data_IF_754872116669
#
_entry.id   IF_754872116669
#
_cell.length_a   1.000
_cell.length_b   1.000
_cell.length_c   1.000
_cell.angle_alpha   90.00
_cell.angle_beta   90.00
_cell.angle_gamma   90.00
#
_symmetry.space_group_name_H-M   'P 1'
#
loop_
_entity.id
_entity.type
_entity.pdbx_description
1 polymer ?
#
# COMPACT_ATOMS: atom_id res chain seq x y z
N UNK A 1 -7.77 -25.84 -26.91
CA UNK A 1 -8.00 -24.44 -27.45
C UNK A 1 -9.64 -24.12 -27.67
N UNK A 2 -10.34 -25.07 -28.27
CA UNK A 2 -11.90 -25.02 -28.94
C UNK A 2 -12.98 -25.00 -27.62
N UNK A 3 -12.95 -25.72 -26.63
CA UNK A 3 -13.55 -25.12 -25.28
C UNK A 3 -13.54 -24.53 -24.55
N UNK A 4 -12.23 -23.90 -24.31
CA UNK A 4 -11.48 -22.53 -23.77
C UNK A 4 -12.08 -21.34 -24.40
N UNK A 5 -11.92 -21.27 -25.42
CA UNK A 5 -12.67 -20.07 -26.44
C UNK A 5 -13.70 -20.19 -26.40
N UNK A 6 -14.56 -20.88 -26.25
CA UNK A 6 -16.41 -21.25 -25.84
C UNK A 6 -16.45 -21.07 -24.29
N UNK A 7 -15.64 -21.28 -23.59
CA UNK A 7 -16.12 -20.75 -22.45
C UNK A 7 -15.73 -19.28 -21.90
N UNK A 8 -14.84 -18.77 -22.38
CA UNK A 8 -14.88 -17.48 -22.60
C UNK A 8 -15.48 -16.34 -23.39
N UNK A 9 -16.39 -16.57 -23.98
CA UNK A 9 -17.64 -16.37 -24.95
C UNK A 9 -18.71 -16.42 -24.10
N UNK A 10 -18.89 -17.23 -23.04
CA UNK A 10 -20.00 -16.86 -21.99
C UNK A 10 -19.19 -15.82 -20.72
N UNK A 11 -18.45 -15.14 -20.82
CA UNK A 11 -17.83 -14.41 -20.03
C UNK A 11 -17.94 -12.71 -20.30
N UNK A 12 -18.29 -12.03 -19.18
CA UNK A 12 -17.81 -10.41 -19.62
C UNK A 12 -16.66 -9.47 -20.19
N UNK A 13 -15.55 -10.44 -20.46
CA UNK A 13 -14.29 -9.98 -20.92
C UNK A 13 -14.35 -9.91 -22.34
N UNK A 14 -14.05 -8.02 -22.57
CA UNK A 14 -13.81 -7.57 -24.18
C UNK A 14 -13.21 -8.28 -24.77
N UNK A 15 -13.38 -8.04 -26.39
CA UNK A 15 -12.74 -9.05 -27.10
C UNK A 15 -11.26 -9.25 -27.14
N UNK A 16 -10.61 -7.59 -27.38
CA UNK A 16 -9.38 -7.42 -26.70
C UNK A 16 -8.60 -8.22 -25.95
N UNK A 17 -9.41 -8.46 -24.37
CA UNK A 17 -9.06 -9.48 -23.50
C UNK A 17 -9.10 -11.21 -23.74
N UNK A 18 -10.07 -10.83 -24.28
CA UNK A 18 -10.06 -12.74 -24.84
C UNK A 18 -9.23 -13.21 -25.94
N UNK A 19 -8.65 -12.32 -27.01
CA UNK A 19 -7.97 -12.55 -27.46
C UNK A 19 -6.41 -12.69 -26.77
N UNK A 20 -6.01 -11.83 -26.11
CA UNK A 20 -4.67 -11.16 -25.09
C UNK A 20 -4.43 -12.62 -24.51
N UNK A 21 -5.90 -13.15 -23.51
CA UNK A 21 -5.71 -14.08 -22.89
C UNK A 21 -5.51 -15.61 -23.67
N UNK A 22 -5.99 -15.89 -24.82
CA UNK A 22 -5.87 -16.89 -25.88
C UNK A 22 -4.51 -17.03 -26.36
N UNK A 23 -4.14 -16.07 -26.84
CA UNK A 23 -2.84 -15.77 -27.23
C UNK A 23 -1.94 -16.17 -25.63
N UNK A 24 -1.88 -15.52 -24.68
CA UNK A 24 -0.82 -16.42 -23.97
C UNK A 24 -1.15 -17.50 -23.34
N UNK A 25 -2.10 -18.22 -23.13
CA UNK A 25 -2.52 -19.28 -23.26
C UNK A 25 -1.64 -20.58 -24.61
N UNK A 26 -1.82 -19.93 -25.49
CA UNK A 26 -0.97 -20.55 -26.59
C UNK A 26 0.52 -20.33 -26.41
N UNK A 27 0.81 -19.89 -26.26
CA UNK A 27 2.43 -19.26 -25.97
C UNK A 27 3.03 -20.24 -24.39
N UNK A 28 2.16 -20.21 -23.47
CA UNK A 28 2.53 -21.18 -22.27
C UNK A 28 2.15 -22.54 -22.55
N UNK A 29 1.34 -23.05 -23.54
CA UNK A 29 1.71 -24.11 -24.03
C UNK A 29 2.51 -24.48 -24.88
N UNK A 30 2.71 -24.03 -25.76
CA UNK A 30 4.04 -23.52 -26.58
C UNK A 30 5.26 -24.26 -26.36
N UNK A 31 5.06 -23.43 -24.72
CA UNK A 31 6.87 -23.59 -23.62
C UNK A 31 6.62 -24.90 -23.06
N UNK A 32 5.34 -25.16 -22.43
CA UNK A 32 4.95 -25.92 -21.05
C UNK A 32 5.57 -27.30 -22.77
N UNK A 33 5.04 -27.94 -23.38
CA UNK A 33 5.51 -28.78 -24.44
C UNK A 33 6.84 -29.11 -24.32
N UNK A 34 7.84 -28.24 -24.53
CA UNK A 34 9.23 -28.22 -24.49
C UNK A 34 9.60 -29.14 -23.16
N UNK A 35 8.82 -29.00 -22.00
CA UNK A 35 9.30 -29.71 -20.74
C UNK A 35 7.92 -30.93 -20.67
N UNK A 36 7.44 -31.48 -21.41
CA UNK A 36 6.41 -32.39 -21.59
C UNK A 36 4.88 -31.82 -20.79
N UNK A 37 4.78 -30.93 -20.20
CA UNK A 37 4.24 -30.44 -19.59
C UNK A 37 2.55 -30.34 -20.12
N UNK A 38 1.21 -30.76 -19.64
CA UNK A 38 -0.04 -31.31 -20.27
C UNK A 38 -0.60 -29.61 -20.13
N UNK A 39 -1.59 -29.40 -20.55
CA UNK A 39 -2.34 -27.97 -20.48
C UNK A 39 -3.27 -28.46 -19.23
N UNK A 40 -3.87 -29.33 -18.56
CA UNK A 40 -4.26 -29.94 -17.97
C UNK A 40 -3.52 -30.03 -16.18
N UNK A 41 -1.93 -30.54 -16.28
CA UNK A 41 -0.97 -30.57 -15.60
C UNK A 41 -1.00 -28.65 -14.80
N UNK A 42 -0.99 -27.79 -16.21
CA UNK A 42 -1.00 -26.76 -15.88
C UNK A 42 -2.08 -25.85 -14.82
N UNK A 43 -2.88 -25.82 -15.26
CA UNK A 43 -4.72 -25.29 -15.12
C UNK A 43 -5.17 -26.10 -14.97
N UNK A 44 -5.33 -27.26 -14.85
CA UNK A 44 -6.84 -28.36 -14.32
C UNK A 44 -7.38 -28.18 -15.90
N UNK A 45 -8.96 -28.10 -15.14
CA UNK A 45 -9.75 -28.06 -16.06
C UNK A 45 -10.15 -26.72 -17.11
N UNK A 46 -11.14 -26.94 -17.81
CA UNK A 46 -11.17 -25.52 -18.28
C UNK A 46 -12.14 -24.51 -17.47
N UNK A 47 -13.20 -25.21 -17.01
CA UNK A 47 -13.74 -23.74 -15.74
C UNK A 47 -12.74 -23.53 -15.19
N UNK A 48 -12.20 -24.13 -14.54
CA UNK A 48 -11.29 -23.75 -13.55
C UNK A 48 -10.10 -22.88 -13.78
N UNK A 49 -9.17 -22.70 -15.12
CA UNK A 49 -8.81 -22.05 -15.55
C UNK A 49 -9.27 -20.65 -16.08
N UNK A 50 -10.55 -20.66 -16.62
CA UNK A 50 -11.99 -19.75 -16.62
C UNK A 50 -11.73 -18.75 -15.32
N UNK A 51 -12.44 -19.79 -14.06
CA UNK A 51 -12.57 -19.20 -13.12
C UNK A 51 -10.98 -18.55 -12.15
N UNK A 52 -10.09 -18.99 -12.67
CA UNK A 52 -8.67 -18.27 -12.21
C UNK A 52 -8.42 -17.17 -13.14
N UNK A 53 -9.12 -16.75 -14.12
CA UNK A 53 -9.47 -15.81 -15.49
C UNK A 53 -10.02 -14.59 -14.91
N UNK A 54 -11.21 -15.29 -14.52
CA UNK A 54 -12.15 -13.98 -14.10
C UNK A 54 -11.87 -14.03 -12.75
N UNK A 55 -11.36 -14.56 -11.48
CA UNK A 55 -10.77 -14.66 -10.42
C UNK A 55 -9.59 -15.01 -10.15
N UNK A 56 -8.38 -14.27 -10.39
CA UNK A 56 -7.30 -14.17 -9.82
C UNK A 56 -6.89 -14.91 -8.36
N UNK A 57 -6.40 -15.33 -7.96
CA UNK A 57 -5.89 -15.92 -6.89
C UNK A 57 -5.12 -14.61 -6.41
N UNK A 58 -5.67 -14.54 -5.31
CA UNK A 58 -5.36 -13.21 -4.29
C UNK A 58 -3.41 -13.28 -4.51
N UNK A 59 -2.64 -12.60 -4.98
CA UNK A 59 -1.48 -13.06 -4.85
C UNK A 59 -0.83 -12.93 -3.42
N UNK A 60 -0.11 -13.64 -3.01
CA UNK A 60 0.36 -14.69 -1.43
C UNK A 60 1.47 -13.71 -1.27
N UNK A 61 1.01 -12.91 0.14
CA UNK A 61 1.63 -12.03 0.64
C UNK A 61 3.00 -12.18 1.18
N UNK A 62 3.70 -11.76 0.42
CA UNK A 62 5.27 -11.80 0.72
C UNK A 62 5.84 -10.63 1.43
N UNK A 63 6.42 -10.38 2.48
CA UNK A 63 6.85 -9.43 3.94
C UNK A 63 7.59 -8.77 3.14
N UNK A 64 8.98 -9.33 1.80
CA UNK A 64 10.08 -8.97 1.81
C UNK A 64 9.84 -8.16 0.81
N UNK A 65 8.68 -8.31 -0.46
CA UNK A 65 8.25 -7.88 -1.80
C UNK A 65 7.06 -6.71 -0.99
N UNK A 66 6.24 -7.30 -0.29
CA UNK A 66 5.20 -5.98 -0.32
C UNK A 66 6.31 -4.83 1.00
N UNK A 67 7.28 -4.83 1.81
CA UNK A 67 7.53 -3.79 2.34
C UNK A 67 7.55 -2.33 1.67
N UNK A 68 8.78 -2.33 0.80
CA UNK A 68 8.44 -0.89 0.14
C UNK A 68 7.04 -0.15 -0.43
N UNK A 69 6.23 -1.30 -1.10
CA UNK A 69 4.93 -0.83 -1.44
C UNK A 69 4.08 -0.05 -0.18
N UNK A 70 4.18 -1.17 0.91
CA UNK A 70 3.51 -0.52 2.22
C UNK A 70 4.36 0.91 2.98
N UNK A 71 5.37 0.69 2.50
CA UNK A 71 6.27 1.86 3.08
C UNK A 71 5.53 2.86 2.31
N UNK A 72 5.52 2.86 0.70
CA UNK A 72 4.80 4.19 0.21
C UNK A 72 3.60 4.34 0.31
N UNK A 73 3.23 3.51 0.70
CA UNK A 73 1.06 3.57 0.85
C UNK A 73 1.16 3.92 2.00
N UNK A 74 2.13 3.80 3.12
CA UNK A 74 1.99 4.65 4.67
C UNK A 74 2.33 5.86 4.61
N UNK A 75 3.00 6.17 4.26
CA UNK A 75 3.61 7.41 4.00
C UNK A 75 2.64 8.25 3.46
N UNK A 76 2.44 8.38 2.24
CA UNK A 76 1.06 8.53 1.34
C UNK A 76 -0.21 8.98 2.41
N UNK A 77 -0.28 7.94 2.90
CA UNK A 77 -1.49 7.74 4.04
C UNK A 77 -1.17 8.44 5.23
N UNK A 78 -0.53 8.47 5.72
CA UNK A 78 0.14 9.90 6.73
C UNK A 78 -0.07 11.12 6.39
N UNK A 79 0.72 11.12 5.24
CA UNK A 79 0.93 12.62 4.80
C UNK A 79 -0.54 13.25 4.90
N UNK A 80 -1.20 12.48 3.64
CA UNK A 80 -2.78 12.65 3.56
C UNK A 80 -3.76 13.13 5.11
N UNK A 81 -3.07 11.98 6.18
CA UNK A 81 -4.05 12.28 7.80
C UNK A 81 -3.99 13.11 8.48
N UNK A 82 -2.12 13.63 8.15
CA UNK A 82 -1.29 14.90 8.72
C UNK A 82 -1.86 16.33 8.14
N UNK A 83 -1.71 16.21 6.54
CA UNK A 83 -2.16 17.60 6.30
C UNK A 83 -3.57 17.88 6.30
N UNK A 84 -4.92 16.95 6.01
CA UNK A 84 -6.25 17.07 6.64
C UNK A 84 -6.45 17.39 7.82
N UNK A 85 -5.97 16.86 8.88
CA UNK A 85 -5.99 17.02 10.17
C UNK A 85 -5.21 18.56 10.44
N UNK A 86 -4.34 19.11 9.78
CA UNK A 86 -4.00 20.48 10.12
C UNK A 86 -5.10 21.33 9.86
N UNK A 87 -5.22 20.95 8.10
CA UNK A 87 -6.08 21.98 7.43
C UNK A 87 -7.19 22.05 8.07
N UNK A 88 -7.54 21.03 8.65
CA UNK A 88 -9.32 21.05 9.18
C UNK A 88 -9.24 21.77 10.88
N UNK A 89 -8.20 21.77 11.72
CA UNK A 89 -7.96 22.13 12.52
C UNK A 89 -7.78 23.66 12.64
N UNK A 90 -7.15 24.37 11.41
CA UNK A 90 -7.03 25.43 11.68
C UNK A 90 -8.05 26.51 11.00
N UNK A 91 -9.27 25.95 10.81
CA UNK A 91 -10.62 26.28 11.07
C UNK A 91 -11.27 26.66 12.19
N UNK A 92 -10.63 25.90 13.45
CA UNK A 92 -11.33 26.14 14.27
C UNK A 92 -10.69 27.14 15.44
N UNK A 93 -11.01 28.25 16.31
CA UNK A 93 -10.40 29.26 17.00
C UNK A 93 -9.80 28.27 18.08
N UNK A 94 -8.68 28.84 18.10
CA UNK A 94 -7.74 28.58 19.55
C UNK A 94 -8.19 30.09 20.22
N UNK A 95 -9.03 29.61 21.28
CA UNK A 95 -8.79 30.25 22.49
C UNK A 95 -7.56 30.49 23.52
N UNK A 96 -6.50 32.04 23.15
CA UNK A 96 -5.44 32.03 23.99
C UNK A 96 -4.10 31.88 23.31
N UNK A 97 -3.95 30.89 22.64
CA UNK A 97 -2.72 30.49 21.85
C UNK A 97 -2.82 30.37 20.42
N UNK A 98 -1.59 30.05 19.69
CA UNK A 98 -2.20 30.31 17.99
C UNK A 98 -2.42 28.41 18.35
N UNK A 99 -3.21 27.78 17.36
CA UNK A 99 -3.15 26.60 17.31
C UNK A 99 -1.35 25.80 16.85
N UNK A 100 -1.24 24.54 17.27
CA UNK A 100 0.25 24.50 17.13
C UNK A 100 0.08 23.97 15.39
N UNK A 101 -0.01 24.33 14.20
CA UNK A 101 0.38 23.94 13.33
C UNK A 101 1.59 23.68 12.72
N UNK A 102 1.86 22.10 12.39
CA UNK A 102 3.09 21.59 11.98
C UNK A 102 3.77 21.94 11.19
N UNK A 103 4.52 22.73 10.80
CA UNK A 103 5.27 22.96 9.26
C UNK A 103 5.51 21.62 8.57
N UNK A 104 5.00 22.37 7.12
CA UNK A 104 5.48 20.95 5.85
C UNK A 104 6.68 20.34 6.09
N UNK A 105 7.57 20.51 6.00
CA UNK A 105 8.61 20.08 6.58
C UNK A 105 8.70 18.58 7.22
N UNK A 106 8.23 19.23 8.63
CA UNK A 106 7.97 17.97 9.78
C UNK A 106 6.99 16.93 9.40
N UNK A 107 5.70 17.39 8.78
CA UNK A 107 5.59 16.72 8.15
C UNK A 107 5.22 15.80 7.42
N UNK A 108 6.16 15.97 6.16
CA UNK A 108 6.70 15.24 5.30
C UNK A 108 7.54 14.32 6.01
N UNK A 109 8.92 14.55 6.75
CA UNK A 109 9.72 13.79 7.84
C UNK A 109 8.98 12.58 8.57
N UNK A 110 7.88 13.17 9.68
CA UNK A 110 6.82 12.20 10.15
C UNK A 110 6.34 11.14 8.96
N UNK A 111 5.65 11.82 8.53
CA UNK A 111 5.14 10.41 6.98
C UNK A 111 5.94 9.56 6.60
N UNK A 112 7.26 10.13 6.72
CA UNK A 112 8.40 8.81 5.64
C UNK A 112 8.64 8.50 7.09
N UNK A 113 8.32 8.48 8.37
CA UNK A 113 9.29 7.32 9.69
C UNK A 113 8.13 6.69 9.63
N UNK A 114 6.71 7.70 9.31
CA UNK A 114 5.38 5.68 9.49
C UNK A 114 5.37 4.97 8.41
N UNK A 115 5.80 5.71 7.21
CA UNK A 115 5.91 5.16 6.07
C UNK A 115 6.47 4.01 6.29
N UNK A 116 7.85 4.10 6.55
CA UNK A 116 9.11 3.00 6.77
C UNK A 116 9.16 2.17 8.01
N UNK A 117 8.12 2.89 8.88
CA UNK A 117 8.29 2.34 10.20
C UNK A 117 6.74 1.64 10.84
N UNK A 118 5.77 1.83 10.13
CA UNK A 118 4.51 1.02 10.44
C UNK A 118 4.72 -0.51 9.41
N UNK A 119 4.97 -0.82 8.43
CA UNK A 119 5.10 -2.13 8.15
C UNK A 119 6.20 -2.84 8.58
N UNK A 120 7.32 -2.51 9.41
CA UNK A 120 8.22 -3.13 9.90
C UNK A 120 8.02 -3.49 11.71
N UNK A 121 6.99 -2.50 11.78
CA UNK A 121 5.75 -2.90 13.25
C UNK A 121 5.03 -4.13 12.84
N UNK A 122 4.44 -3.74 12.05
CA UNK A 122 3.08 -4.70 11.37
C UNK A 122 3.91 -6.08 10.89
N UNK A 123 5.04 -6.05 10.54
CA UNK A 123 5.77 -7.44 10.18
C UNK A 123 6.04 -8.14 11.81
N UNK A 124 6.65 -7.39 12.50
CA UNK A 124 6.75 -8.48 14.11
C UNK A 124 5.64 -8.28 14.53
N UNK A 125 4.53 -8.00 14.21
CA UNK A 125 3.27 -9.18 14.66
C UNK A 125 2.36 -9.58 13.88
N UNK A 126 2.72 -10.33 12.96
CA UNK A 126 1.99 -11.11 11.71
C UNK A 126 2.00 -12.04 12.96
N UNK A 127 0.66 -12.61 12.69
CA UNK A 127 0.16 -14.09 12.82
C UNK A 127 0.97 -14.99 12.51
N UNK A 128 0.65 -16.39 12.62
CA UNK A 128 1.25 -17.83 12.26
C UNK A 128 2.86 -17.94 11.65
N UNK A 129 3.74 -16.81 11.98
CA UNK A 129 4.80 -16.66 11.69
C UNK A 129 6.36 -16.97 12.39
N UNK A 130 6.92 -17.70 12.59
CA UNK A 130 8.18 -17.77 13.46
C UNK A 130 8.87 -16.76 13.71
N UNK A 131 8.58 -15.52 14.74
CA UNK A 131 9.63 -14.61 15.31
C UNK A 131 10.85 -14.69 15.21
N UNK A 132 11.76 -14.05 15.07
CA UNK A 132 13.59 -14.22 16.13
C UNK A 132 13.37 -13.89 17.64
N UNK A 133 12.27 -12.61 17.52
CA UNK A 133 12.50 -12.06 18.96
C UNK A 133 11.22 -12.38 19.85
N UNK A 134 11.46 -12.74 21.11
CA UNK A 134 10.43 -12.89 21.86
C UNK A 134 8.96 -11.68 22.09
N UNK A 135 7.87 -12.02 22.41
CA UNK A 135 7.21 -11.14 22.34
C UNK A 135 7.10 -9.78 23.05
N UNK A 136 7.80 -9.77 23.78
CA UNK A 136 8.33 -8.94 24.66
C UNK A 136 9.50 -7.65 24.09
N UNK A 137 10.69 -8.30 23.74
CA UNK A 137 10.80 -7.49 22.79
C UNK A 137 10.83 -6.68 21.74
N UNK A 138 9.54 -7.22 21.08
CA UNK A 138 8.77 -6.47 19.85
C UNK A 138 8.31 -5.41 20.42
N UNK A 139 7.46 -5.49 21.74
CA UNK A 139 6.87 -4.49 22.34
C UNK A 139 7.57 -3.58 22.40
N UNK A 140 8.51 -3.73 22.95
CA UNK A 140 9.63 -2.32 23.40
C UNK A 140 10.37 -2.25 22.23
N UNK A 141 10.85 -2.43 20.92
CA UNK A 141 10.95 -2.22 19.33
C UNK A 141 10.01 -1.23 19.49
N UNK A 142 8.57 -1.79 19.27
CA UNK A 142 7.59 -0.82 18.93
C UNK A 142 7.39 0.57 19.75
N UNK A 143 7.57 0.68 21.13
CA UNK A 143 7.52 1.48 22.16
C UNK A 143 8.62 2.47 21.85
N UNK A 144 9.98 1.93 21.60
CA UNK A 144 11.42 3.01 21.22
C UNK A 144 10.73 3.59 19.64
N UNK A 145 10.07 2.83 19.22
CA UNK A 145 9.96 3.58 17.88
C UNK A 145 9.14 4.23 17.73
N UNK A 146 7.84 4.31 18.62
CA UNK A 146 7.18 5.15 19.18
C UNK A 146 7.68 6.72 19.55
N UNK A 147 8.51 6.37 20.69
CA UNK A 147 9.69 7.52 21.32
C UNK A 147 10.50 8.34 20.71
N UNK A 148 11.10 7.80 19.53
CA UNK A 148 11.75 7.84 18.39
C UNK A 148 11.59 9.01 17.56
N UNK A 149 9.86 8.70 17.18
CA UNK A 149 8.77 9.00 16.09
C UNK A 149 8.51 10.54 17.26
N UNK A 150 7.87 10.32 18.12
CA UNK A 150 7.70 11.16 18.83
C UNK A 150 8.70 12.79 19.24
N UNK A 151 10.00 11.98 19.16
CA UNK A 151 11.32 13.21 19.63
C UNK A 151 11.55 13.76 18.29
N UNK A 152 11.22 12.89 17.29
CA UNK A 152 11.86 13.51 15.93
C UNK A 152 10.28 14.54 15.37
N UNK A 153 9.19 14.47 16.04
CA UNK A 153 8.50 15.33 15.75
C UNK A 153 8.25 16.31 16.57
N UNK A 154 8.37 16.57 17.57
CA UNK A 154 8.72 17.57 18.57
C UNK A 154 9.75 18.18 18.01
N UNK A 155 10.68 17.81 17.64
CA UNK A 155 12.34 17.98 17.59
C UNK A 155 11.59 19.11 15.76
N UNK A 156 10.91 18.34 15.09
CA UNK A 156 10.69 19.09 13.93
C UNK A 156 9.76 20.85 14.31
N UNK A 157 9.14 19.93 15.28
CA UNK A 157 8.71 21.59 15.44
C UNK A 157 9.08 22.14 15.98
N UNK A 158 10.12 22.24 16.51
CA UNK A 158 11.30 23.37 17.32
C UNK A 158 11.91 24.34 15.68
N UNK A 159 11.53 23.34 14.15
CA UNK A 159 12.49 24.53 13.41
C UNK A 159 12.25 25.60 12.93
N UNK A 160 13.10 26.30 12.89
CA UNK A 160 12.46 27.48 12.46
C UNK A 160 11.75 27.60 11.20
N UNK A 161 11.27 28.75 11.12
CA UNK A 161 9.70 28.82 9.57
C UNK A 161 10.53 28.64 7.94
N UNK A 162 12.02 28.98 8.03
CA UNK A 162 12.97 29.04 7.23
C UNK A 162 13.23 27.72 6.34
N UNK A 163 13.08 26.47 7.51
CA UNK A 163 13.30 24.66 7.06
C UNK A 163 11.93 24.36 7.15
N UNK A 164 11.04 24.85 8.29
CA UNK A 164 9.70 23.93 8.64
C UNK A 164 8.76 24.67 8.38
N UNK A 165 8.37 25.40 7.19
CA UNK A 165 7.16 26.79 7.14
C UNK A 165 5.91 26.11 7.19
N UNK A 166 5.46 26.50 7.98
CA UNK A 166 3.24 27.00 8.48
C UNK A 166 2.89 26.68 7.44
N UNK A 167 1.96 26.17 6.51
CA UNK A 167 1.26 26.58 4.90
C UNK A 167 -0.15 27.11 5.10
N UNK A 168 -0.47 27.85 4.47
CA UNK A 168 -2.06 28.21 4.60
C UNK A 168 -2.94 27.05 4.67
N UNK A 169 -4.07 27.00 5.08
CA UNK A 169 -5.19 26.21 5.58
C UNK A 169 -5.10 25.61 4.63
N UNK A 170 -5.66 26.27 3.07
CA UNK A 170 -6.05 25.98 1.69
C UNK A 170 -4.87 24.79 1.13
N UNK A 171 -3.66 25.46 1.13
CA UNK A 171 -2.81 24.54 1.02
C UNK A 171 -2.24 23.07 1.78
N UNK A 172 -2.86 23.18 3.30
CA UNK A 172 -2.94 21.91 3.50
C UNK A 172 -4.10 20.84 3.20
N UNK A 173 -5.07 21.47 2.90
CA UNK A 173 -6.44 20.52 2.17
C UNK A 173 -5.88 20.57 0.98
N UNK A 174 -5.37 21.10 0.01
CA UNK A 174 -4.99 20.32 -1.37
C UNK A 174 -3.91 19.19 -1.56
N UNK A 175 -3.27 19.39 -0.38
CA UNK A 175 -1.80 18.66 -0.16
C UNK A 175 -2.56 17.20 0.61
N UNK A 176 -3.60 17.26 1.45
CA UNK A 176 -4.57 16.43 1.76
C UNK A 176 -5.34 15.47 0.59
N UNK A 177 -6.01 16.25 -0.19
CA UNK A 177 -6.53 15.64 -1.22
C UNK A 177 -5.54 14.73 -2.60
N UNK A 178 -4.74 15.93 -2.78
CA UNK A 178 -3.15 15.40 -3.84
C UNK A 178 -3.09 13.66 -3.02
N UNK A 179 -2.64 13.70 -1.61
CA UNK A 179 -2.16 12.73 -1.09
C UNK A 179 -3.11 11.61 -0.78
N UNK A 180 -4.63 11.58 -0.84
CA UNK A 180 -5.48 10.64 -0.86
C UNK A 180 -5.59 10.09 -2.23
N UNK A 181 -5.48 10.94 -3.25
CA UNK A 181 -5.70 10.31 -4.64
C UNK A 181 -4.10 9.69 -4.99
N UNK A 182 -2.78 10.22 -4.52
CA UNK A 182 -2.02 9.86 -4.52
C UNK A 182 -1.88 8.22 -3.74
N UNK A 183 -2.45 7.60 -2.87
CA UNK A 183 -2.96 7.18 -1.96
C UNK A 183 -3.88 6.12 -2.42
N UNK A 184 -4.65 6.42 -2.70
CA UNK A 184 -5.76 5.64 -3.73
C UNK A 184 -4.79 4.96 -5.36
N UNK A 185 -4.33 6.01 -5.86
CA UNK A 185 -3.18 5.28 -7.28
C UNK A 185 -2.17 4.80 -6.73
N UNK A 186 -1.63 4.63 -6.02
CA UNK A 186 -0.58 3.77 -5.50
C UNK A 186 -1.00 2.10 -4.93
N UNK A 187 -2.04 2.22 -3.83
CA UNK A 187 -2.76 1.25 -3.50
C UNK A 187 -3.05 0.20 -4.63
N UNK A 188 -3.73 1.07 -5.59
CA UNK A 188 -3.93 0.29 -6.80
C UNK A 188 -2.88 -0.49 -7.76
N UNK A 189 -2.30 0.32 -8.10
CA UNK A 189 -0.75 -0.19 -8.61
C UNK A 189 0.50 -0.68 -8.29
N UNK A 190 0.24 -0.53 -6.87
CA UNK A 190 0.34 -1.79 -6.14
C UNK A 190 -0.10 -3.34 -5.92
N UNK A 191 -1.22 -3.30 -6.01
CA UNK A 191 -2.13 -4.38 -5.35
C UNK A 191 -1.83 -4.85 -4.17
N UNK A 192 -2.03 -3.74 -3.02
CA UNK A 192 -1.07 -3.95 -1.86
C UNK A 192 -2.38 -4.72 -1.14
N UNK A 193 -1.97 -5.65 -0.55
CA UNK A 193 -2.71 -6.76 0.45
C UNK A 193 -2.18 -6.97 1.25
N UNK A 194 -2.57 -6.07 2.60
CA UNK A 194 -2.43 -6.05 3.38
C UNK A 194 -1.55 -5.01 3.98
N UNK A 195 -2.20 -4.03 5.05
CA UNK A 195 -2.19 -3.14 5.86
C UNK A 195 -2.90 -2.48 6.83
N UNK A 196 -2.71 -1.45 7.50
CA UNK A 196 -3.68 -1.57 8.76
C UNK A 196 -5.13 -1.51 7.49
N UNK A 197 -5.44 -1.23 6.54
CA UNK A 197 -6.70 -1.56 5.81
C UNK A 197 -6.75 -1.74 4.82
#
# INVERSE_FOLDING_TARGET
MYKFNQALAGTKLTAAQKAETVNKMVQELVEGQKSGKTARNMWGTVDQRVQTILNPPKRKPDPKRDYWPNAGYNALLFLMIFTFMYGIISFFPSKGHPQPVMGITGIIISAAIAGVGIPLVTMMFTPGVKHKYSIWIRIAIMIVFVVVWMVVFTGAAMLPAVINPALNRYAYLVLGLLSAGGSWWYKRRFNITGGLF
#
